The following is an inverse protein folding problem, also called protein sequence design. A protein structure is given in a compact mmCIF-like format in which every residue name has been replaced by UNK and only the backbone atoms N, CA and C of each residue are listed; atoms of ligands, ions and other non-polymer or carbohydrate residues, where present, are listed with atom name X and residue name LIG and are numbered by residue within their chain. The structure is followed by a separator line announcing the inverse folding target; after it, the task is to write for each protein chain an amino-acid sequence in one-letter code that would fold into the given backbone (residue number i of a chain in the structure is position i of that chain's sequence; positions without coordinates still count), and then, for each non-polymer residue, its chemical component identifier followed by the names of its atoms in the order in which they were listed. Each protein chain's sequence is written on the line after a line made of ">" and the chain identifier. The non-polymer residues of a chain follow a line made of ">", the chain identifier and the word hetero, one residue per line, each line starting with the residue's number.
data_IF_530792183529
#
_entry.id   IF_530792183529
#
_cell.length_a   1.000
_cell.length_b   1.000
_cell.length_c   1.000
_cell.angle_alpha   90.00
_cell.angle_beta   90.00
_cell.angle_gamma   90.00
#
_symmetry.space_group_name_H-M   'P 1'
#
loop_
_entity.id
_entity.type
_entity.pdbx_description
1 polymer ?
#
# COMPACT_ATOMS: atom_id res chain seq x y z
N UNK A 1 -11.56 19.68 13.20
CA UNK A 1 -10.06 19.42 12.83
C UNK A 1 -10.58 18.66 11.82
N UNK A 2 -10.12 18.30 11.29
CA UNK A 2 -10.32 17.07 9.90
C UNK A 2 -9.31 16.12 10.59
N UNK A 3 -9.95 14.52 10.37
CA UNK A 3 -9.65 13.65 11.16
C UNK A 3 -8.23 13.11 9.34
N UNK A 4 -7.59 12.59 10.03
CA UNK A 4 -6.64 12.01 9.47
C UNK A 4 -6.34 10.07 9.17
N UNK A 5 -6.37 9.11 8.52
CA UNK A 5 -5.89 7.83 8.87
C UNK A 5 -5.08 7.73 7.86
N UNK A 6 -4.06 7.54 8.40
CA UNK A 6 -2.89 6.29 7.69
C UNK A 6 -3.11 5.25 7.26
N UNK A 7 -3.25 4.99 6.26
CA UNK A 7 -3.35 3.18 5.43
C UNK A 7 -1.79 3.17 5.29
N UNK A 8 -0.59 2.38 5.88
CA UNK A 8 -0.06 1.61 5.70
C UNK A 8 -0.02 0.55 5.38
N UNK A 9 1.19 -0.60 4.83
CA UNK A 9 1.66 -1.87 4.45
C UNK A 9 2.09 -2.30 3.18
N UNK A 10 2.65 -3.35 3.43
CA UNK A 10 3.85 -4.05 2.62
C UNK A 10 2.98 -3.77 1.21
N UNK A 11 4.31 -4.26 0.05
CA UNK A 11 3.88 -3.86 -1.53
C UNK A 11 2.61 -5.03 -1.73
N UNK A 12 1.67 -5.10 -2.26
CA UNK A 12 0.33 -6.40 -2.34
C UNK A 12 -0.25 -6.90 -1.41
N UNK A 13 -0.39 -6.26 -0.18
CA UNK A 13 -1.06 -6.45 0.90
C UNK A 13 -2.74 -6.24 0.53
N UNK A 14 -3.00 -5.46 -0.32
CA UNK A 14 -4.32 -5.04 -0.32
C UNK A 14 -5.16 -3.46 0.04
N UNK A 15 -4.26 -2.84 0.46
CA UNK A 15 -4.25 -1.59 0.83
C UNK A 15 -5.71 -0.66 0.50
N UNK A 16 -5.18 -0.85 -1.56
CA UNK A 16 -5.98 -0.34 -2.01
C UNK A 16 -7.60 -0.80 -2.16
N UNK A 17 -7.77 -2.11 -1.80
CA UNK A 17 -9.10 -3.06 -1.78
C UNK A 17 -9.73 -2.47 -0.32
N UNK A 18 -8.66 -2.53 0.61
CA UNK A 18 -8.93 -1.94 1.78
C UNK A 18 -9.37 -0.76 1.90
N UNK A 19 -9.26 0.16 1.58
CA UNK A 19 -9.65 1.85 1.29
C UNK A 19 -10.24 2.25 0.71
N UNK A 20 -10.78 1.12 -0.59
CA UNK A 20 -12.15 0.97 -1.01
C UNK A 20 -12.99 0.95 0.02
N UNK A 21 -13.17 0.03 0.22
CA UNK A 21 -14.30 -0.63 1.67
C UNK A 21 -14.38 0.38 2.49
N UNK A 22 -13.55 0.77 2.94
CA UNK A 22 -13.38 1.44 4.45
C UNK A 22 -13.80 2.78 4.02
N UNK A 23 -13.48 3.57 2.71
CA UNK A 23 -13.89 5.10 2.44
C UNK A 23 -15.55 4.93 2.11
N UNK A 24 -16.37 3.60 1.39
CA UNK A 24 -17.39 3.26 1.03
C UNK A 24 -18.27 3.63 2.43
N UNK A 25 -17.73 2.54 3.33
CA UNK A 25 -18.36 2.60 4.96
C UNK A 25 -19.11 4.19 5.58
N UNK A 26 -17.29 4.62 5.46
CA UNK A 26 -17.38 6.00 5.70
C UNK A 26 -18.52 6.74 5.30
N UNK A 27 -18.55 7.06 3.95
CA UNK A 27 -19.50 7.53 3.24
C UNK A 27 -20.52 7.24 3.50
N UNK A 28 -21.29 5.88 3.59
CA UNK A 28 -22.48 5.05 4.19
C UNK A 28 -23.00 6.18 5.81
N UNK A 29 -22.14 6.25 6.61
CA UNK A 29 -21.94 7.35 8.15
C UNK A 29 -22.00 8.20 7.53
N UNK A 30 -22.38 8.94 6.69
CA UNK A 30 -22.68 10.49 5.71
C UNK A 30 -21.51 11.33 6.03
N UNK A 31 -20.04 10.86 5.65
CA UNK A 31 -18.64 11.73 5.82
C UNK A 31 -18.36 12.16 4.64
N UNK A 32 -18.43 13.25 4.36
CA UNK A 32 -17.25 14.13 3.19
C UNK A 32 -15.85 13.68 3.71
N UNK A 33 -15.18 12.32 2.60
CA UNK A 33 -13.95 12.20 2.83
C UNK A 33 -13.03 12.53 1.38
N UNK A 34 -11.70 12.88 1.82
CA UNK A 34 -11.28 12.83 1.16
C UNK A 34 -9.59 12.00 1.00
N UNK A 35 -9.51 11.35 -0.32
CA UNK A 35 -8.13 10.12 -0.47
C UNK A 35 -7.05 10.86 -0.93
N UNK A 36 -6.33 11.13 -0.45
CA UNK A 36 -5.05 11.42 -0.73
C UNK A 36 -3.81 10.03 -1.19
N UNK A 37 -3.67 9.56 -2.25
CA UNK A 37 -3.39 8.54 -2.59
C UNK A 37 -1.52 9.01 -3.05
N UNK A 38 -0.44 8.49 -3.02
CA UNK A 38 0.59 8.72 -3.31
C UNK A 38 1.51 7.55 -4.29
N UNK A 39 1.94 8.41 -5.60
CA UNK A 39 2.22 7.50 -6.46
C UNK A 39 3.59 7.91 -6.39
N UNK A 40 4.73 6.45 -6.63
CA UNK A 40 6.14 6.87 -7.32
C UNK A 40 5.84 6.23 -8.75
N UNK A 41 5.65 6.21 -9.31
CA UNK A 41 4.98 6.15 -10.99
C UNK A 41 4.44 7.16 -11.74
N UNK A 42 4.60 6.43 -13.39
CA UNK A 42 4.50 7.30 -14.21
C UNK A 42 3.22 6.82 -14.45
N UNK A 43 2.52 5.83 -14.18
CA UNK A 43 1.64 5.48 -14.30
C UNK A 43 0.03 5.26 -12.65
N UNK A 44 -0.77 5.97 -12.74
CA UNK A 44 -1.41 6.02 -11.31
C UNK A 44 -2.38 5.04 -11.46
N UNK A 45 -2.41 3.64 -11.22
CA UNK A 45 -3.07 2.77 -11.54
C UNK A 45 -4.00 2.27 -10.33
N UNK A 46 -3.63 2.63 -8.93
CA UNK A 46 -4.24 2.34 -7.49
C UNK A 46 -5.32 3.93 -7.56
N UNK A 47 -5.06 4.76 -8.35
CA UNK A 47 -6.31 6.11 -8.63
C UNK A 47 -7.05 5.73 -9.15
N UNK A 48 -6.82 4.67 -9.97
CA UNK A 48 -7.82 3.98 -11.25
C UNK A 48 -8.56 3.14 -10.80
N UNK A 49 -8.29 2.39 -10.13
CA UNK A 49 -8.84 1.45 -8.93
C UNK A 49 -9.88 2.08 -8.05
N UNK A 50 -9.87 3.29 -7.62
CA UNK A 50 -10.84 4.19 -6.44
C UNK A 50 -11.57 5.31 -7.02
N UNK A 51 -11.38 5.73 -8.85
CA UNK A 51 -12.20 6.61 -9.09
C UNK A 51 -13.76 5.94 -9.17
N UNK A 52 -13.90 5.09 -9.14
CA UNK A 52 -15.49 4.79 -9.21
C UNK A 52 -16.51 5.36 -7.48
N UNK A 53 -15.07 5.55 -6.60
CA UNK A 53 -15.41 6.25 -5.15
C UNK A 53 -15.73 7.84 -5.52
N UNK A 54 -15.15 8.77 -6.49
CA UNK A 54 -15.63 9.94 -6.84
C UNK A 54 -17.02 9.60 -7.08
N UNK A 55 -17.51 11.39 -6.31
CA UNK A 55 -18.94 11.59 -6.26
C UNK A 55 -18.66 12.89 -5.48
N UNK A 56 -20.44 13.07 -4.56
CA UNK A 56 -20.30 14.18 -4.04
C UNK A 56 -19.69 14.54 -2.58
N UNK A 57 -18.99 12.83 -1.90
CA UNK A 57 -18.96 13.17 -0.59
C UNK A 57 -17.66 12.47 -0.43
N UNK A 58 -16.97 12.30 -1.51
CA UNK A 58 -15.81 11.22 -1.74
C UNK A 58 -14.81 11.87 -3.21
N UNK A 59 -13.45 12.80 -2.97
CA UNK A 59 -12.28 13.83 -3.76
C UNK A 59 -11.19 12.73 -3.43
N UNK A 60 -10.70 12.00 -4.90
CA UNK A 60 -9.39 11.47 -4.77
C UNK A 60 -8.54 13.07 -5.67
N UNK A 61 -7.17 12.65 -4.54
CA UNK A 61 -6.53 13.58 -4.60
C UNK A 61 -5.01 12.71 -4.39
N UNK A 62 -3.98 13.42 -5.46
CA UNK A 62 -2.52 12.69 -5.72
C UNK A 62 -1.39 13.94 -5.19
N UNK A 63 -0.53 13.13 -4.60
CA UNK A 63 1.07 14.07 -4.62
C UNK A 63 1.95 12.58 -5.64
N UNK A 64 2.39 13.78 -6.93
CA UNK A 64 3.15 12.55 -7.77
C UNK A 64 4.49 12.95 -7.34
N UNK A 65 5.02 11.61 -7.27
CA UNK A 65 6.05 10.91 -7.00
C UNK A 65 7.04 10.98 -8.20
N UNK A 66 8.22 10.82 -8.15
CA UNK A 66 9.21 11.39 -8.71
C UNK A 66 10.06 12.38 -8.31
N UNK A 67 10.19 13.24 -7.59
CA UNK A 67 11.61 13.42 -6.91
C UNK A 67 11.86 13.20 -5.88
N UNK A 68 13.36 13.93 -5.46
CA UNK A 68 13.53 13.52 -4.01
C UNK A 68 12.67 13.82 -2.78
N UNK A 69 13.31 13.14 -1.56
CA UNK A 69 12.56 13.09 -0.22
C UNK A 69 12.00 14.43 0.13
N UNK A 70 12.72 15.43 0.04
CA UNK A 70 12.66 16.74 0.56
C UNK A 70 10.95 17.65 -0.40
N UNK A 71 11.10 16.89 -1.58
CA UNK A 71 10.77 17.64 -2.79
C UNK A 71 9.39 17.28 -2.15
N UNK A 72 9.05 16.06 -2.04
CA UNK A 72 8.26 15.37 -1.51
C UNK A 72 7.19 15.69 -0.87
N UNK A 73 8.23 15.77 0.15
CA UNK A 73 7.68 16.53 1.84
C UNK A 73 7.05 17.52 1.77
N UNK A 74 7.44 18.48 0.74
CA UNK A 74 7.27 20.05 0.23
C UNK A 74 5.15 19.56 -0.29
N UNK A 75 5.36 18.68 -1.71
CA UNK A 75 4.48 18.60 -2.35
C UNK A 75 3.21 17.54 -1.12
N UNK A 76 3.58 16.90 0.04
CA UNK A 76 2.68 16.35 0.84
C UNK A 76 2.15 17.59 1.72
N UNK A 77 2.33 18.41 1.86
CA UNK A 77 2.05 19.43 2.85
C UNK A 77 1.38 20.30 1.90
N UNK A 78 1.73 20.98 0.98
CA UNK A 78 1.00 21.77 0.02
C UNK A 78 -0.22 20.81 0.18
N UNK A 79 -0.14 19.75 -0.41
CA UNK A 79 -1.49 19.31 -0.82
C UNK A 79 -2.50 19.08 0.54
N UNK A 80 -2.02 18.74 1.61
CA UNK A 80 -3.17 18.70 2.89
C UNK A 80 -3.20 20.08 2.83
N UNK A 81 -2.40 21.02 2.60
CA UNK A 81 -3.22 22.42 2.82
C UNK A 81 -4.03 22.78 2.16
N UNK A 82 -3.76 22.59 0.48
CA UNK A 82 -5.22 22.36 -0.33
C UNK A 82 -6.50 22.11 0.43
N UNK A 83 -6.27 20.43 0.93
CA UNK A 83 -7.34 19.82 1.11
C UNK A 83 -8.25 19.94 2.38
N UNK A 84 -7.13 20.89 3.01
CA UNK A 84 -7.80 21.38 4.83
C UNK A 84 -8.99 22.45 4.21
N UNK A 85 -8.67 22.86 3.15
CA UNK A 85 -9.88 23.94 2.77
C UNK A 85 -11.11 23.43 2.08
N UNK A 86 -11.18 21.97 1.58
CA UNK A 86 -12.14 21.63 1.12
C UNK A 86 -13.72 20.84 1.91
N UNK A 87 -13.60 21.06 3.38
CA UNK A 87 -14.28 20.76 4.09
C UNK A 87 -14.99 19.96 4.07
N UNK A 88 -13.40 18.68 4.11
CA UNK A 88 -13.64 17.34 4.26
C UNK A 88 -13.93 16.73 6.23
N UNK A 89 -14.56 15.82 6.53
CA UNK A 89 -14.45 15.02 7.94
C UNK A 89 -13.64 14.18 8.23
N UNK A 90 -13.07 13.82 7.08
CA UNK A 90 -11.71 12.63 7.42
C UNK A 90 -11.24 12.61 5.85
N UNK A 91 -9.49 12.62 5.78
CA UNK A 91 -8.75 12.20 4.48
C UNK A 91 -8.31 10.67 5.03
N UNK A 92 -8.53 9.94 3.91
CA UNK A 92 -7.45 8.95 3.87
C UNK A 92 -6.17 8.74 3.41
N UNK A 93 -5.35 8.55 4.06
CA UNK A 93 -3.64 8.77 3.24
C UNK A 93 -2.81 7.50 3.25
N UNK A 94 -2.76 6.89 1.69
CA UNK A 94 -1.64 5.99 1.43
C UNK A 94 -0.10 6.90 1.42
N UNK A 95 0.57 6.25 2.07
CA UNK A 95 1.59 7.16 1.72
C UNK A 95 2.21 6.07 0.98
N UNK A 96 3.80 6.13 0.44
CA UNK A 96 4.20 5.98 -0.75
C UNK A 96 5.15 4.84 -0.25
N UNK A 97 5.79 3.62 -0.73
CA UNK A 97 6.58 2.68 -0.52
C UNK A 97 8.11 3.22 -0.12
N UNK A 98 8.05 4.46 0.14
CA UNK A 98 9.11 5.20 0.61
C UNK A 98 9.29 6.17 1.78
N UNK A 99 7.59 6.33 1.97
CA UNK A 99 7.51 6.88 2.74
C UNK A 99 7.85 6.56 4.65
N UNK A 100 8.78 6.68 5.09
CA UNK A 100 9.01 7.16 6.86
C UNK A 100 7.65 7.31 7.64
N UNK A 101 7.23 6.41 8.13
CA UNK A 101 5.98 7.01 9.01
C UNK A 101 6.07 8.35 9.90
N UNK A 102 7.21 8.09 10.26
CA UNK A 102 7.55 9.55 11.38
C UNK A 102 7.65 10.81 10.33
N UNK A 103 8.12 10.80 8.79
CA UNK A 103 7.56 12.44 7.77
C UNK A 103 6.18 12.33 7.86
N UNK A 104 5.26 11.29 8.05
CA UNK A 104 3.97 11.65 8.64
C UNK A 104 3.07 12.22 9.82
N UNK A 105 3.75 12.21 10.78
CA UNK A 105 3.25 12.12 12.16
C UNK A 105 4.70 13.94 12.06
N UNK A 106 5.59 13.98 11.73
CA UNK A 106 6.17 15.56 11.64
C UNK A 106 5.39 16.61 10.86
N UNK A 107 5.09 16.25 9.69
CA UNK A 107 4.47 17.09 8.75
C UNK A 107 2.82 17.62 9.19
N UNK A 108 2.52 16.60 10.05
CA UNK A 108 0.63 16.70 10.43
C UNK A 108 1.18 17.66 11.85
N UNK A 109 2.18 17.81 12.46
CA UNK A 109 2.48 18.38 13.87
C UNK A 109 3.17 20.03 13.48
N UNK A 110 3.55 20.36 11.78
CA UNK A 110 3.89 21.37 11.58
C UNK A 110 2.81 22.29 11.27
N UNK A 111 3.41 23.01 11.71
CA UNK A 111 1.88 24.84 11.21
C UNK A 111 1.72 24.89 9.29
N UNK A 112 0.87 24.95 8.96
CA UNK A 112 -0.51 25.37 9.12
C UNK A 112 -1.55 23.75 10.09
N UNK A 113 -1.01 22.78 9.68
CA UNK A 113 -1.39 21.63 9.60
C UNK A 113 -2.10 20.87 10.98
N UNK A 114 -1.49 21.38 12.16
CA UNK A 114 -1.10 21.16 13.28
C UNK A 114 -2.61 22.08 13.96
N UNK A 115 -3.23 22.51 13.59
CA UNK A 115 -4.15 23.48 13.32
C UNK A 115 -5.71 23.02 12.58
N UNK A 116 -5.34 22.30 11.85
CA UNK A 116 -6.14 21.62 10.48
C UNK A 116 -6.44 20.34 10.86
N UNK A 117 -5.83 19.54 11.24
CA UNK A 117 -5.48 18.22 10.99
C UNK A 117 -5.33 17.15 12.16
N UNK A 118 -6.11 16.06 12.87
CA UNK A 118 -5.93 15.55 13.68
C UNK A 118 -5.83 14.20 13.63
N UNK A 119 -4.63 13.29 14.06
CA UNK A 119 -4.57 11.94 13.67
C UNK A 119 -5.54 11.00 14.14
N UNK A 120 -6.09 10.21 13.07
CA UNK A 120 -7.30 9.73 13.30
C UNK A 120 -6.69 8.25 13.61
N UNK A 121 -6.62 7.03 13.05
CA UNK A 121 -6.11 6.22 12.93
C UNK A 121 -4.60 5.52 12.04
N UNK A 122 -4.01 5.04 12.84
CA UNK A 122 -2.78 4.26 11.90
C UNK A 122 -3.11 2.84 11.41
N UNK A 123 -3.22 2.57 9.86
CA UNK A 123 -3.97 1.22 10.24
C UNK A 123 -2.82 0.04 8.96
N UNK A 124 -2.41 -0.73 9.48
CA UNK A 124 -1.45 -1.42 8.49
C UNK A 124 -2.00 -2.94 8.00
N UNK A 125 -2.35 -2.70 6.69
CA UNK A 125 -2.32 -4.11 5.84
C UNK A 125 -1.39 -4.80 4.99
N UNK A 126 -1.60 -6.28 5.52
CA UNK A 126 -0.52 -7.30 5.78
C UNK A 126 -1.62 -8.63 5.06
N UNK A 127 -0.55 -9.00 4.15
CA UNK A 127 -0.86 -10.34 3.48
C UNK A 127 -1.04 -11.43 4.79
N UNK A 128 -2.16 -11.85 4.78
CA UNK A 128 -2.25 -12.86 5.65
C UNK A 128 -0.82 -14.32 5.37
N UNK A 129 -0.92 -14.59 4.08
CA UNK A 129 0.03 -15.28 3.83
C UNK A 129 1.93 -14.67 3.48
N UNK A 130 2.16 -13.73 4.10
CA UNK A 130 3.28 -13.15 4.41
C UNK A 130 4.36 -14.33 3.97
N UNK A 131 5.18 -14.03 3.11
CA UNK A 131 6.76 -15.10 3.02
C UNK A 131 7.35 -15.49 3.96
N UNK A 132 7.82 -16.16 4.77
CA UNK A 132 8.61 -16.69 5.60
C UNK A 132 9.47 -15.90 5.93
N UNK A 133 10.39 -15.54 5.08
CA UNK A 133 11.56 -15.47 4.98
C UNK A 133 11.94 -14.16 3.93
N UNK A 134 11.98 -12.77 4.62
CA UNK A 134 12.12 -11.61 3.84
C UNK A 134 13.62 -11.19 4.05
N UNK A 135 14.28 -10.06 3.57
CA UNK A 135 15.35 -9.77 3.60
C UNK A 135 15.62 -8.99 4.79
N UNK A 136 17.18 -8.17 5.13
CA UNK A 136 16.45 -7.90 6.64
C UNK A 136 16.13 -6.08 6.43
N UNK A 137 16.32 -5.71 5.00
CA UNK A 137 15.34 -4.33 4.63
C UNK A 137 14.48 -4.14 4.31
N UNK A 138 13.34 -5.83 4.11
CA UNK A 138 12.41 -5.75 3.78
C UNK A 138 11.34 -5.61 5.31
N UNK A 139 12.10 -6.54 5.88
CA UNK A 139 11.96 -7.05 7.72
C UNK A 139 11.68 -5.40 8.16
N UNK A 140 12.97 -4.77 7.99
CA UNK A 140 12.37 -3.41 8.45
C UNK A 140 11.62 -2.34 8.28
N UNK A 141 10.84 -2.01 6.74
CA UNK A 141 10.14 -2.05 6.01
C UNK A 141 8.68 -2.09 7.00
N UNK A 142 8.24 -3.47 6.75
CA UNK A 142 7.20 -4.53 7.37
C UNK A 142 7.34 -3.92 8.71
N UNK A 143 8.47 -3.92 9.48
CA UNK A 143 8.23 -3.59 11.42
C UNK A 143 7.61 -2.24 11.25
N UNK A 144 8.60 -1.04 10.79
CA UNK A 144 8.53 0.35 11.09
C UNK A 144 6.78 0.87 10.65
N UNK A 145 6.28 -0.11 9.56
CA UNK A 145 4.52 0.47 9.22
C UNK A 145 4.12 -0.29 10.27
N UNK A 146 3.94 -0.95 10.94
CA UNK A 146 3.07 -1.69 12.08
C UNK A 146 3.79 -0.95 13.53
N UNK A 147 4.61 -0.39 13.50
CA UNK A 147 5.02 0.13 14.75
C UNK A 147 4.22 0.82 15.61
N UNK A 148 3.80 1.74 14.87
CA UNK A 148 2.38 2.40 15.10
C UNK A 148 1.48 2.55 15.06
N UNK A 149 0.96 1.45 13.91
CA UNK A 149 -0.59 1.21 13.73
C UNK A 149 -1.46 0.61 15.09
N UNK A 150 -2.51 1.61 15.08
CA UNK A 150 -3.39 1.27 16.10
C UNK A 150 -4.18 0.11 15.85
N UNK A 151 -4.33 -0.22 14.58
CA UNK A 151 -4.94 -1.77 13.91
C UNK A 151 -4.02 -2.33 12.93
N UNK A 152 -3.75 -3.46 13.14
CA UNK A 152 -3.39 -4.59 11.62
C UNK A 152 -4.55 -5.00 10.62
N UNK A 153 -4.61 -5.32 9.70
CA UNK A 153 -5.59 -6.05 8.75
C UNK A 153 -5.09 -7.10 8.36
N UNK A 154 -5.28 -8.20 8.60
CA UNK A 154 -4.77 -9.44 7.57
C UNK A 154 -5.68 -9.35 6.35
N UNK A 155 -5.24 -9.09 5.15
CA UNK A 155 -5.92 -9.67 3.82
C UNK A 155 -5.76 -10.97 3.78
N UNK A 156 -6.60 -11.75 2.41
CA UNK A 156 -6.68 -12.53 1.81
C UNK A 156 -6.59 -13.78 2.78
N UNK A 157 -7.58 -13.72 4.01
CA UNK A 157 -8.04 -14.87 5.16
C UNK A 157 -8.71 -15.59 4.48
N UNK A 158 -9.10 -15.16 3.43
CA UNK A 158 -9.68 -16.95 3.15
C UNK A 158 -9.63 -17.46 2.24
N UNK A 159 -8.07 -17.26 1.85
CA UNK A 159 -7.20 -17.97 1.15
C UNK A 159 -6.00 -18.41 2.30
N UNK A 160 -5.94 -18.38 3.55
CA UNK A 160 -4.87 -18.72 4.13
C UNK A 160 -5.04 -19.45 5.51
N UNK A 161 -4.50 -20.69 5.47
CA UNK A 161 -4.88 -21.66 6.78
C UNK A 161 -4.40 -20.74 8.15
N UNK A 162 -5.11 -21.29 8.80
CA UNK A 162 -4.82 -21.25 10.26
C UNK A 162 -3.56 -20.61 10.82
N UNK A 163 -2.73 -21.44 9.86
CA UNK A 163 -1.20 -22.01 10.45
C UNK A 163 -0.15 -20.66 9.65
N UNK A 164 -0.30 -20.48 8.51
CA UNK A 164 0.03 -19.42 7.88
C UNK A 164 -0.37 -18.22 8.78
N UNK A 165 -1.52 -18.32 8.63
CA UNK A 165 -2.14 -16.25 9.95
C UNK A 165 -1.00 -16.23 10.98
N UNK A 166 -1.12 -17.71 11.53
CA UNK A 166 0.35 -17.29 12.87
C UNK A 166 1.63 -17.25 12.90
N UNK A 167 1.99 -17.43 11.25
CA UNK A 167 3.36 -17.49 11.18
C UNK A 167 3.21 -16.16 10.83
N UNK A 168 2.32 -15.42 9.95
CA UNK A 168 2.93 -13.93 9.72
C UNK A 168 2.70 -13.20 10.53
N UNK A 169 1.57 -13.43 11.34
CA UNK A 169 1.74 -12.62 12.88
C UNK A 169 3.24 -12.95 13.88
N UNK A 170 3.47 -14.29 13.63
CA UNK A 170 4.88 -14.48 14.58
C UNK A 170 5.91 -13.63 13.58
N UNK A 171 5.74 -13.60 12.22
CA UNK A 171 7.03 -12.80 11.44
C UNK A 171 6.54 -11.39 12.16
N UNK A 172 5.64 -10.71 12.19
CA UNK A 172 5.85 -9.29 12.35
C UNK A 172 6.49 -9.21 13.75
N UNK A 173 5.98 -9.85 14.65
CA UNK A 173 6.80 -9.89 16.24
C UNK A 173 8.27 -9.45 15.83
N UNK A 174 8.97 -10.96 14.83
CA UNK A 174 10.31 -10.92 15.02
C UNK A 174 10.51 -9.61 14.16
N UNK A 175 10.19 -9.56 12.78
CA UNK A 175 10.59 -8.22 12.47
C UNK A 175 10.43 -6.85 13.68
N UNK A 176 9.74 -6.60 14.16
CA UNK A 176 9.40 -5.83 15.46
C UNK A 176 11.07 -6.09 16.56
N UNK A 177 10.81 -6.95 16.99
CA UNK A 177 12.20 -6.94 18.07
C UNK A 177 13.34 -7.00 17.08
N UNK A 178 13.25 -7.36 15.91
CA UNK A 178 14.49 -6.55 14.67
C UNK A 178 15.07 -5.31 14.67
N UNK A 179 14.19 -4.48 14.91
CA UNK A 179 13.99 -2.59 14.84
C UNK A 179 14.24 -2.69 16.37
N UNK A 180 14.65 -3.48 17.59
CA UNK A 180 14.12 -3.01 18.68
C UNK A 180 13.08 -2.55 18.92
N UNK A 181 11.70 -2.76 18.65
CA UNK A 181 10.33 -1.73 18.96
C UNK A 181 10.00 -3.29 20.08
N UNK A 182 9.54 -2.35 21.58
CA UNK A 182 8.71 -3.13 22.41
C UNK A 182 7.84 -4.18 22.27
N UNK A 183 7.01 -3.59 21.43
CA UNK A 183 5.49 -3.70 20.65
C UNK A 183 5.70 -5.57 20.42
N UNK A 184 4.25 -5.80 20.80
CA UNK A 184 3.90 -7.45 20.45
C UNK A 184 2.25 -7.18 20.28
N UNK A 185 2.01 -7.63 18.84
CA UNK A 185 1.07 -7.50 18.68
C UNK A 185 0.25 -8.94 18.87
N UNK A 186 -1.36 -8.65 19.43
CA UNK A 186 -1.93 -9.89 19.81
C UNK A 186 -3.53 -8.93 19.50
N UNK A 187 -4.18 -7.99 19.91
CA UNK A 187 -6.01 -8.56 19.70
C UNK A 187 -5.84 -7.04 19.17
N UNK A 188 -4.64 -6.39 18.87
CA UNK A 188 -4.94 -5.03 17.30
C UNK A 188 -4.93 -5.79 16.11
N UNK A 189 -4.51 -7.37 16.07
CA UNK A 189 -4.81 -7.83 14.80
C UNK A 189 -6.29 -8.58 13.87
N UNK A 190 -6.72 -7.91 13.08
CA UNK A 190 -8.48 -8.61 12.42
C UNK A 190 -7.67 -9.34 11.75
N UNK A 191 -8.32 -10.53 11.71
CA UNK A 191 -8.22 -11.87 10.54
C UNK A 191 -9.74 -12.17 10.72
N UNK A 192 -9.99 -11.40 9.63
CA UNK A 192 -11.51 -11.32 8.92
C UNK A 192 -11.75 -11.48 7.39
N UNK A 193 -12.21 -12.19 6.80
CA UNK A 193 -13.00 -11.85 5.77
C UNK A 193 -13.40 -10.37 5.00
N UNK A 194 -12.33 -9.36 4.70
CA UNK A 194 -13.42 -8.40 4.15
C UNK A 194 -14.83 -8.28 3.65
N UNK A 195 -14.99 -9.37 2.94
CA UNK A 195 -16.75 -9.14 2.27
C UNK A 195 -17.27 -9.88 3.47
N UNK A 196 -16.98 -10.50 4.62
CA UNK A 196 -17.63 -10.76 5.89
C UNK A 196 -17.49 -9.38 6.87
N UNK A 197 -16.82 -8.53 6.54
CA UNK A 197 -16.77 -7.34 7.49
C UNK A 197 -18.42 -6.61 7.67
N UNK A 198 -18.91 -6.39 8.91
CA UNK A 198 -19.96 -5.98 9.34
C UNK A 198 -19.36 -3.84 10.02
N UNK A 199 -20.54 -3.54 9.94
CA UNK A 199 -20.13 -2.01 10.86
C UNK A 199 -19.64 -2.29 12.34
N UNK A 200 -19.69 -3.78 12.83
CA UNK A 200 -18.79 -3.68 13.75
C UNK A 200 -17.52 -4.05 13.52
N UNK A 201 -16.39 -4.61 12.81
CA UNK A 201 -15.80 -4.66 12.47
C UNK A 201 -14.85 -3.15 11.77
N UNK A 202 -15.63 -2.38 11.08
CA UNK A 202 -15.36 -0.58 10.69
C UNK A 202 -15.67 0.27 12.09
N UNK A 203 -16.19 -0.24 12.98
CA UNK A 203 -16.20 0.85 14.03
C UNK A 203 -15.37 0.37 15.13
N UNK A 204 -14.82 -0.95 15.15
CA UNK A 204 -13.28 -1.28 15.89
C UNK A 204 -12.07 -0.59 14.98
N UNK A 205 -12.14 -0.87 13.76
CA UNK A 205 -10.92 -0.07 12.51
C UNK A 205 -11.24 1.73 13.25
N UNK A 206 -12.22 2.20 13.01
CA UNK A 206 -12.42 3.41 13.29
C UNK A 206 -11.75 4.24 15.19
N UNK A 207 -11.97 3.52 16.45
CA UNK A 207 -11.30 3.25 17.08
C UNK A 207 -10.17 2.99 17.87
N UNK A 208 -9.47 2.30 16.64
CA UNK A 208 -8.38 1.86 16.78
C UNK A 208 -7.04 2.84 17.21
N UNK A 209 -7.20 4.39 16.80
CA UNK A 209 -5.96 4.97 16.87
C UNK A 209 -4.70 4.90 16.01
N UNK A 210 -3.58 5.26 17.40
CA UNK A 210 -2.57 4.78 16.67
C UNK A 210 -1.74 4.95 17.93
N UNK A 211 -0.19 4.48 17.87
CA UNK A 211 0.54 3.55 19.12
C UNK A 211 1.96 4.51 18.24
N UNK A 212 2.60 5.08 19.16
CA UNK A 212 3.83 5.94 19.56
C UNK A 212 4.90 5.40 20.30
N UNK A 213 5.38 4.40 18.81
CA UNK A 213 6.75 3.40 19.48
C UNK A 213 7.95 3.74 19.06
N UNK A 214 8.80 3.62 19.95
CA UNK A 214 10.65 3.55 19.46
C UNK A 214 11.38 2.93 18.78
N UNK A 215 11.62 2.59 17.65
CA UNK A 215 12.33 1.89 17.21
C UNK A 215 14.24 1.96 16.82
N UNK A 216 15.03 1.40 16.14
CA UNK A 216 15.77 1.76 15.90
C UNK A 216 15.60 1.73 14.37
N UNK A 217 16.08 2.93 13.60
CA UNK A 217 15.97 3.25 12.22
C UNK A 217 17.20 2.24 11.20
N UNK A 218 16.99 2.01 10.52
CA UNK A 218 17.69 1.48 9.62
C UNK A 218 18.16 2.75 8.30
N UNK A 219 19.18 2.98 8.53
CA UNK A 219 20.08 3.97 7.49
C UNK A 219 19.86 3.57 6.21
N UNK A 220 19.29 3.11 5.54
CA UNK A 220 18.97 2.71 4.45
C UNK A 220 17.83 3.68 3.44
N UNK A 221 18.38 4.22 2.60
CA UNK A 221 17.46 4.62 1.28
C UNK A 221 16.55 3.65 1.21
N UNK A 222 15.07 4.14 1.40
CA UNK A 222 14.16 3.22 0.82
C UNK A 222 13.97 2.68 -0.57
N UNK A 223 14.57 3.85 -1.27
CA UNK A 223 14.79 3.67 -2.73
C UNK A 223 15.69 2.64 -3.08
N UNK A 224 16.59 2.24 -2.40
CA UNK A 224 17.40 1.47 -2.46
C UNK A 224 17.07 0.12 -1.92
N UNK A 225 16.40 -0.05 -1.36
CA UNK A 225 15.58 -1.70 -0.61
C UNK A 225 14.57 -2.25 -1.78
N UNK A 226 13.66 -1.42 -2.40
CA UNK A 226 12.62 -1.87 -3.32
C UNK A 226 12.96 -1.29 -4.63
N UNK A 227 13.01 -1.59 -5.93
CA UNK A 227 13.50 -0.91 -6.89
C UNK A 227 11.96 -1.46 -7.80
N UNK A 228 11.44 -0.06 -8.83
CA UNK A 228 10.57 -0.02 -9.33
C UNK A 228 10.88 -0.02 -11.08
N UNK A 229 10.60 -0.57 -11.77
CA UNK A 229 10.56 -1.34 -13.38
C UNK A 229 9.20 -1.17 -14.19
N UNK A 230 9.18 -0.27 -14.83
CA UNK A 230 7.85 0.69 -16.12
C UNK A 230 8.47 -0.01 -17.56
N UNK A 231 7.96 -1.36 -17.91
CA UNK A 231 7.72 -1.15 -19.33
C UNK A 231 6.74 -1.09 -20.08
N UNK A 232 6.95 0.01 -20.92
CA UNK A 232 5.55 1.08 -22.32
C UNK A 232 6.06 0.17 -23.04
N UNK A 233 7.05 -0.58 -23.48
CA UNK A 233 7.67 -0.62 -24.68
C UNK A 233 6.75 -1.75 -25.55
N UNK A 234 5.65 -1.27 -26.04
CA UNK A 234 4.78 -2.26 -27.27
C UNK A 234 3.96 -2.90 -26.64
N UNK A 235 3.09 -3.54 -27.72
CA UNK A 235 1.62 -3.64 -27.00
C UNK A 235 1.79 -5.33 -26.47
N UNK A 236 2.30 -5.81 -25.28
CA UNK A 236 2.47 -7.17 -24.72
C UNK A 236 0.88 -7.89 -24.62
N UNK A 237 1.27 -8.94 -25.36
CA UNK A 237 0.19 -9.76 -25.28
C UNK A 237 -0.17 -10.18 -23.44
N UNK A 238 -1.62 -10.50 -22.97
CA UNK A 238 -1.84 -10.62 -21.80
C UNK A 238 -1.32 -12.39 -21.43
N UNK A 239 -1.03 -13.19 -22.63
CA UNK A 239 -0.75 -14.46 -22.46
C UNK A 239 0.85 -14.58 -22.00
N UNK A 240 1.34 -13.49 -23.14
CA UNK A 240 2.85 -13.21 -22.37
C UNK A 240 3.47 -13.13 -21.60
N UNK A 241 2.25 -11.66 -21.29
CA UNK A 241 2.74 -10.93 -19.90
C UNK A 241 2.18 -12.23 -18.52
N UNK A 242 1.74 -13.11 -18.77
CA UNK A 242 1.37 -14.06 -17.70
C UNK A 242 2.55 -15.03 -17.45
N UNK A 243 3.47 -15.33 -18.59
CA UNK A 243 4.06 -16.14 -18.56
C UNK A 243 5.41 -15.66 -18.30
N UNK A 244 5.56 -14.33 -18.63
CA UNK A 244 6.41 -13.60 -18.05
C UNK A 244 6.80 -13.67 -16.68
N UNK A 245 5.72 -13.22 -16.16
CA UNK A 245 5.91 -12.87 -14.78
C UNK A 245 6.28 -14.12 -14.08
N UNK A 246 5.05 -15.22 -14.37
CA UNK A 246 6.08 -17.14 -13.85
C UNK A 246 7.41 -16.91 -13.82
N UNK A 247 7.98 -16.71 -15.14
CA UNK A 247 9.43 -16.99 -15.07
C UNK A 247 10.54 -16.06 -14.61
N UNK A 248 10.04 -14.74 -14.10
CA UNK A 248 10.41 -13.17 -13.61
C UNK A 248 10.73 -13.89 -12.50
N UNK A 249 9.28 -14.39 -11.65
CA UNK A 249 9.13 -14.94 -10.09
C UNK A 249 10.29 -16.02 -9.56
N UNK A 250 10.51 -17.18 -10.32
CA UNK A 250 11.48 -18.28 -10.83
C UNK A 250 13.42 -17.95 -11.26
N UNK A 251 13.39 -17.13 -11.86
CA UNK A 251 14.57 -16.63 -12.21
C UNK A 251 15.51 -16.04 -11.31
N UNK A 252 16.05 -15.88 -10.03
CA UNK A 252 16.83 -15.41 -9.57
C UNK A 252 17.84 -14.38 -10.20
N UNK A 253 17.84 -14.53 -11.33
CA UNK A 253 18.95 -13.75 -11.76
C UNK A 253 18.33 -12.59 -12.50
N UNK A 254 16.87 -12.48 -12.21
CA UNK A 254 16.16 -11.01 -12.24
C UNK A 254 16.16 -10.06 -11.26
N UNK A 255 16.79 -10.34 -9.59
CA UNK A 255 16.66 -9.83 -8.64
C UNK A 255 15.21 -10.80 -7.89
N UNK A 256 15.01 -10.01 -6.43
CA UNK A 256 14.24 -10.41 -5.66
C UNK A 256 12.66 -10.12 -6.01
N UNK A 257 12.84 -10.01 -6.95
CA UNK A 257 11.30 -9.68 -7.41
C UNK A 257 9.93 -10.07 -6.71
N UNK A 258 8.92 -9.24 -6.05
CA UNK A 258 8.15 -9.25 -5.08
C UNK A 258 6.97 -9.00 -5.64
N UNK A 259 6.73 -8.13 -6.84
CA UNK A 259 5.25 -8.18 -7.35
C UNK A 259 5.47 -7.96 -9.10
N UNK A 260 4.41 -8.58 -9.79
CA UNK A 260 4.29 -7.78 -10.74
C UNK A 260 3.00 -7.61 -11.26
N UNK A 261 2.71 -6.00 -11.84
CA UNK A 261 1.44 -5.50 -11.78
C UNK A 261 1.56 -5.02 -13.52
N UNK A 262 0.31 -5.29 -14.24
CA UNK A 262 0.24 -5.24 -15.49
C UNK A 262 -1.31 -4.47 -16.05
N UNK A 263 -1.46 -3.72 -16.99
CA UNK A 263 -2.41 -3.05 -17.32
C UNK A 263 -2.36 -3.37 -18.98
N UNK A 264 -3.39 -3.95 -19.49
CA UNK A 264 -3.14 -5.11 -20.45
C UNK A 264 -4.33 -4.98 -21.49
N UNK A 265 -4.03 -4.46 -22.67
CA UNK A 265 -5.26 -4.25 -23.47
C UNK A 265 -5.75 -5.31 -23.98
N UNK A 266 -6.88 -6.41 -24.21
CA UNK A 266 -6.97 -7.47 -24.41
C UNK A 266 -8.66 -7.30 -25.68
N UNK A 267 -8.26 -6.98 -26.92
CA UNK A 267 -9.14 -6.67 -27.83
C UNK A 267 -9.44 -4.61 -27.26
N UNK A 268 -10.97 -5.29 -27.21
CA UNK A 268 -11.84 -3.80 -26.81
C UNK A 268 -11.35 -3.78 -24.82
N UNK A 269 -11.28 -4.75 -24.04
CA UNK A 269 -11.59 -4.71 -23.20
C UNK A 269 -9.81 -4.58 -22.17
N UNK A 270 -10.08 -4.24 -20.60
CA UNK A 270 -8.76 -4.05 -19.99
C UNK A 270 -8.78 -5.12 -19.33
N UNK A 271 -7.48 -5.28 -19.20
CA UNK A 271 -7.05 -6.52 -17.74
C UNK A 271 -5.95 -5.68 -16.88
N UNK A 272 -6.35 -5.98 -15.66
CA UNK A 272 -5.41 -5.77 -14.64
C UNK A 272 -4.94 -7.36 -14.17
N UNK A 273 -3.68 -7.41 -14.44
CA UNK A 273 -2.15 -8.53 -14.05
C UNK A 273 -2.24 -8.17 -12.93
N UNK A 274 -2.08 -8.96 -11.83
CA UNK A 274 -1.93 -8.77 -10.38
C UNK A 274 -1.25 -10.48 -9.88
N UNK A 275 0.07 -10.06 -10.16
CA UNK A 275 1.10 -11.63 -9.55
C UNK A 275 2.05 -11.18 -8.65
N UNK A 276 2.35 -12.12 -7.68
CA UNK A 276 2.78 -12.12 -6.47
C UNK A 276 3.43 -13.96 -6.86
N UNK A 277 5.08 -14.36 -6.02
CA UNK A 277 5.39 -15.40 -6.37
C UNK A 277 4.51 -16.78 -6.36
N UNK A 278 3.09 -16.40 -5.24
CA UNK A 278 1.98 -17.52 -5.48
C UNK A 278 1.14 -17.14 -6.15
N UNK A 279 0.22 -15.91 -6.69
CA UNK A 279 -0.77 -16.29 -7.09
C UNK A 279 -0.42 -15.11 -8.58
N UNK A 280 -1.09 -15.38 -9.38
CA UNK A 280 -1.50 -14.21 -10.59
C UNK A 280 -2.82 -14.31 -11.01
N UNK A 281 -3.61 -13.21 -10.77
CA UNK A 281 -5.06 -12.71 -10.85
C UNK A 281 -4.73 -11.85 -12.59
N UNK A 282 -6.20 -12.28 -13.00
CA UNK A 282 -6.50 -11.60 -14.14
C UNK A 282 -7.77 -10.76 -13.78
N UNK A 283 -7.97 -9.29 -13.75
CA UNK A 283 -9.72 -9.07 -13.65
C UNK A 283 -9.51 -7.83 -14.74
N UNK A 284 -11.08 -7.92 -15.23
CA UNK A 284 -11.57 -6.95 -16.16
C UNK A 284 -11.36 -5.42 -15.44
N UNK A 285 -11.16 -4.39 -16.34
CA UNK A 285 -11.26 -2.69 -15.54
C UNK A 285 -11.69 -2.06 -16.91
N UNK A 286 -12.02 -0.76 -16.47
CA UNK A 286 -13.13 -0.02 -17.40
C UNK A 286 -12.64 0.57 -18.57
N UNK A 287 -11.07 0.94 -17.88
CA UNK A 287 -9.95 2.29 -18.67
C UNK A 287 -8.46 1.74 -18.10
N UNK A 288 -7.10 1.39 -18.91
CA UNK A 288 -6.05 1.51 -18.98
C UNK A 288 -5.12 1.83 -19.40
N UNK A 289 -4.26 1.98 -19.56
CA UNK A 289 -2.97 1.92 -20.17
C UNK A 289 -1.77 0.86 -20.39
N UNK A 290 -1.13 0.59 -21.84
CA UNK A 290 -0.36 -0.81 -21.69
C UNK A 290 0.97 -0.37 -20.85
N UNK A 291 0.87 -1.56 -20.01
CA UNK A 291 2.26 -0.71 -18.85
C UNK A 291 2.10 -2.41 -18.14
N UNK A 292 3.49 -2.68 -18.09
CA UNK A 292 3.63 -4.07 -17.11
C UNK A 292 4.69 -3.30 -16.06
N UNK A 293 4.47 -3.39 -14.73
CA UNK A 293 5.43 -2.67 -13.22
C UNK A 293 6.20 -3.84 -13.06
N UNK A 294 7.47 -4.37 -12.66
CA UNK A 294 8.03 -4.85 -11.57
C UNK A 294 8.28 -4.72 -10.73
N UNK A 295 8.41 -5.04 -9.45
CA UNK A 295 8.72 -3.95 -8.30
C UNK A 295 9.37 -5.81 -7.60
N UNK A 296 10.54 -4.91 -6.74
CA UNK A 296 11.47 -5.86 -6.03
C UNK A 296 12.52 -5.51 -5.59
N UNK A 297 13.55 -6.40 -4.98
CA UNK A 297 15.08 -5.92 -4.43
C UNK A 297 16.03 -6.04 -5.69
N UNK A 298 16.81 -5.13 -6.27
CA UNK A 298 18.12 -5.71 -6.96
C UNK A 298 17.86 -6.02 -7.97
N UNK A 299 16.69 -5.57 -8.71
CA UNK A 299 15.92 -6.00 -9.59
C UNK A 299 17.07 -5.70 -10.75
N UNK A 300 17.32 -6.81 -11.80
CA UNK A 300 17.70 -6.46 -13.41
C UNK A 300 16.93 -6.71 -14.32
N UNK A 301 16.95 -5.51 -14.74
CA UNK A 301 16.02 -4.96 -15.98
C UNK A 301 16.43 -5.54 -17.56
N UNK A 302 17.58 -5.90 -17.76
CA UNK A 302 17.66 -6.27 -19.10
C UNK A 302 17.80 -7.60 -18.92
N UNK A 303 17.51 -8.49 -17.99
CA UNK A 303 17.34 -9.95 -17.59
C UNK A 303 15.17 -9.99 -17.26
N UNK A 304 14.78 -9.16 -16.81
CA UNK A 304 13.21 -8.82 -17.06
C UNK A 304 12.79 -8.96 -18.25
N UNK A 305 13.49 -7.59 -18.94
CA UNK A 305 13.07 -7.03 -20.81
C UNK A 305 13.41 -8.64 -21.24
N UNK A 306 14.47 -9.30 -21.20
CA UNK A 306 14.76 -10.70 -22.15
C UNK A 306 13.58 -11.57 -21.82
N UNK A 307 12.53 -11.85 -21.01
CA UNK A 307 11.27 -12.60 -20.41
C UNK A 307 9.99 -11.65 -21.46
N UNK A 308 9.96 -10.32 -21.30
CA UNK A 308 9.14 -9.94 -21.88
C UNK A 308 8.77 -9.45 -23.14
N UNK A 309 10.05 -9.65 -24.28
CA UNK A 309 10.52 -9.69 -24.99
C UNK A 309 10.27 -11.50 -25.90
#
# INVERSE_FOLDING_TARGET
>A
MVKVDLITGFLGSGKTTFIKKYARYLMEQGQNIGILENDFGAINVDMMLLRELEGENCELEMVAGGCDKDCYRRRFKTKLIAMGMCGYDRVLIEPSGIFDVDDFFDALHEEPLDRWYQIGNVITVVDASLEKTLSKEADYVLASEVANAGCVLLSKTQDASAEEIRQTVAHLNRALQEIHCSRVLKDEVICKDWEDFTEKEFKKILESGYLVEDYEKLYVDQDEIFQTLFFMDEKIAVSKAKHAAKKIFADPACGGVLRVKGFLQDGKNWLELNATQHETTLKPIGVGQDVLIVIGEKLNEEKIRYYLE
#
